data_IF_521359247376
#
_entry.id   IF_521359247376
#
_cell.length_a   1.000
_cell.length_b   1.000
_cell.length_c   1.000
_cell.angle_alpha   90.00
_cell.angle_beta   90.00
_cell.angle_gamma   90.00
#
_symmetry.space_group_name_H-M   'P 1'
#
loop_
_entity.id
_entity.type
_entity.pdbx_description
1 polymer ?
#
# COMPACT_ATOMS: atom_id res chain seq x y z
N UNK A 1 34.81 46.43 4.86
CA UNK A 1 35.17 45.53 5.05
C UNK A 1 34.49 44.98 6.60
N UNK A 2 33.77 44.20 6.46
CA UNK A 2 32.76 43.87 7.77
C UNK A 2 33.40 42.22 7.88
N UNK A 3 33.53 41.39 8.30
CA UNK A 3 34.48 39.82 8.43
C UNK A 3 32.57 39.47 8.74
N UNK A 4 32.31 38.60 7.78
CA UNK A 4 31.14 37.83 7.92
C UNK A 4 31.61 36.78 8.90
N UNK A 5 31.37 36.29 9.95
CA UNK A 5 30.94 35.29 11.34
C UNK A 5 30.22 34.27 10.56
N UNK A 6 30.49 33.25 9.87
CA UNK A 6 29.75 32.34 9.90
C UNK A 6 30.30 31.34 11.11
N UNK A 7 29.60 31.17 12.31
CA UNK A 7 29.30 29.39 12.95
C UNK A 7 29.60 28.19 12.43
N UNK A 8 29.92 27.79 12.73
CA UNK A 8 29.69 26.12 12.18
C UNK A 8 28.44 25.68 12.92
N UNK A 9 27.79 25.30 11.81
CA UNK A 9 26.62 24.15 12.22
C UNK A 9 26.92 22.76 12.78
N UNK A 10 27.04 22.55 14.36
CA UNK A 10 27.47 21.36 15.35
C UNK A 10 26.66 20.03 14.13
N UNK A 11 27.35 19.48 13.13
CA UNK A 11 26.74 18.29 13.06
C UNK A 11 26.59 17.03 14.13
N UNK A 12 25.31 17.28 14.46
CA UNK A 12 24.65 16.30 15.59
C UNK A 12 24.66 14.64 14.73
N UNK A 13 25.85 14.19 15.14
CA UNK A 13 25.63 12.93 14.69
C UNK A 13 24.71 12.45 15.23
N UNK A 14 23.60 11.91 14.63
CA UNK A 14 22.65 11.26 15.05
C UNK A 14 23.45 9.67 14.93
N UNK A 15 24.00 8.99 16.22
CA UNK A 15 24.05 7.92 16.26
C UNK A 15 23.05 7.16 16.02
N UNK A 16 23.41 6.25 14.75
CA UNK A 16 22.58 5.12 14.23
C UNK A 16 22.88 4.14 15.63
N UNK A 17 22.29 4.21 16.35
CA UNK A 17 22.15 3.03 17.27
C UNK A 17 21.68 1.98 16.50
N UNK A 18 22.25 1.03 16.08
CA UNK A 18 21.88 -0.37 15.39
C UNK A 18 21.33 -1.44 16.66
N UNK A 19 19.81 -1.00 16.74
CA UNK A 19 19.19 -1.95 17.64
C UNK A 19 19.29 -3.27 16.67
N UNK A 20 20.16 -4.08 17.04
CA UNK A 20 19.99 -5.61 16.44
C UNK A 20 18.30 -5.93 16.38
N UNK A 21 17.51 -5.55 15.70
CA UNK A 21 15.67 -5.76 16.06
C UNK A 21 15.83 -7.43 15.88
N UNK A 22 15.98 -7.47 16.80
CA UNK A 22 15.16 -8.97 17.09
C UNK A 22 13.80 -9.01 16.53
N UNK A 23 13.94 -9.23 14.88
CA UNK A 23 12.52 -9.14 14.50
C UNK A 23 12.05 -10.30 14.37
N UNK A 24 11.55 -10.94 15.42
CA UNK A 24 10.80 -11.64 16.18
C UNK A 24 9.56 -11.44 15.29
N UNK A 25 9.84 -12.68 14.25
CA UNK A 25 8.17 -12.72 13.25
C UNK A 25 7.34 -12.65 13.66
N UNK A 26 6.13 -12.00 14.29
CA UNK A 26 5.02 -12.44 15.51
C UNK A 26 3.98 -13.15 14.45
N UNK A 27 3.21 -13.87 14.99
CA UNK A 27 1.91 -14.28 13.93
C UNK A 27 1.22 -13.15 13.18
N UNK A 28 1.06 -12.33 14.07
CA UNK A 28 0.47 -11.23 13.81
C UNK A 28 0.95 -10.21 12.23
N UNK A 29 2.51 -10.52 12.03
CA UNK A 29 2.82 -10.33 11.06
C UNK A 29 2.59 -10.82 9.79
N UNK A 30 2.95 -12.23 10.14
CA UNK A 30 2.73 -13.16 9.10
C UNK A 30 1.55 -12.74 8.77
N UNK A 31 0.16 -12.78 9.43
CA UNK A 31 -1.07 -12.74 9.43
C UNK A 31 -1.38 -11.16 8.37
N UNK A 32 -0.77 -10.09 8.72
CA UNK A 32 -0.52 -8.81 7.87
C UNK A 32 0.15 -9.23 6.46
N UNK A 33 1.16 -9.71 6.71
CA UNK A 33 1.74 -9.85 5.05
C UNK A 33 0.78 -10.66 4.08
N UNK A 34 0.12 -11.57 4.73
CA UNK A 34 -0.76 -12.55 3.82
C UNK A 34 -1.62 -11.82 3.69
N UNK A 35 -2.58 -11.24 4.76
CA UNK A 35 -4.10 -9.91 4.12
C UNK A 35 -2.98 -9.06 2.88
N UNK A 36 -2.33 -8.20 3.25
CA UNK A 36 -1.70 -7.58 2.09
C UNK A 36 -1.25 -8.46 0.46
N UNK A 37 -0.75 -9.32 0.70
CA UNK A 37 -0.34 -9.86 -0.63
C UNK A 37 -1.81 -10.84 -0.69
N UNK A 38 -2.83 -11.29 -0.85
CA UNK A 38 -4.09 -11.47 -0.55
C UNK A 38 -4.48 -10.81 -1.40
N UNK A 39 -4.83 -9.37 -0.55
CA UNK A 39 -5.72 -7.62 -1.58
C UNK A 39 -4.32 -7.48 -2.80
N UNK A 40 -3.06 -7.98 -2.84
CA UNK A 40 -2.62 -7.59 -3.95
C UNK A 40 -2.33 -8.54 -5.05
N UNK A 41 -3.12 -9.89 -4.79
CA UNK A 41 -3.02 -10.72 -5.84
C UNK A 41 -4.67 -10.77 -6.21
N UNK A 42 -5.54 -10.22 -5.26
CA UNK A 42 -6.74 -9.74 -6.01
C UNK A 42 -7.14 -8.95 -6.71
N UNK A 43 -6.49 -7.97 -6.26
CA UNK A 43 -6.17 -6.37 -7.11
C UNK A 43 -5.64 -7.29 -8.66
N UNK A 44 -4.34 -7.88 -8.72
CA UNK A 44 -3.70 -8.37 -10.24
C UNK A 44 -5.29 -9.16 -10.98
N UNK A 45 -5.84 -9.60 -10.41
CA UNK A 45 -6.78 -10.64 -10.84
C UNK A 45 -8.04 -10.23 -11.26
N UNK A 46 -8.51 -8.86 -10.54
CA UNK A 46 -9.62 -7.67 -10.62
C UNK A 46 -9.13 -7.45 -12.29
N UNK A 47 -8.13 -6.59 -12.40
CA UNK A 47 -7.58 -5.91 -13.47
C UNK A 47 -7.57 -6.67 -14.34
N UNK A 48 -7.10 -8.18 -14.41
CA UNK A 48 -7.18 -9.15 -16.20
C UNK A 48 -8.39 -9.62 -16.04
N UNK A 49 -9.52 -9.95 -14.93
CA UNK A 49 -10.71 -10.50 -15.41
C UNK A 49 -11.93 -9.68 -15.67
N UNK A 50 -12.23 -9.62 -16.36
CA UNK A 50 -13.95 -8.66 -16.62
C UNK A 50 -15.21 -9.42 -16.30
N UNK A 51 -15.07 -10.77 -16.33
CA UNK A 51 -15.97 -11.75 -15.54
C UNK A 51 -16.09 -11.61 -14.03
N UNK A 52 -14.51 -11.92 -13.30
CA UNK A 52 -15.01 -11.78 -12.06
C UNK A 52 -14.80 -10.54 -11.39
N UNK A 53 -14.98 -9.09 -12.17
CA UNK A 53 -14.88 -8.14 -11.91
C UNK A 53 -16.15 -7.89 -12.15
N UNK A 54 -17.30 -8.24 -13.18
CA UNK A 54 -18.99 -8.23 -12.94
C UNK A 54 -19.51 -8.84 -12.03
N UNK A 55 -18.97 -10.37 -11.65
CA UNK A 55 -19.21 -11.06 -10.56
C UNK A 55 -18.98 -10.48 -9.62
N UNK A 56 -17.93 -9.65 -8.71
CA UNK A 56 -18.16 -9.08 -7.68
C UNK A 56 -18.99 -7.70 -7.79
N UNK A 57 -18.93 -7.19 -8.85
CA UNK A 57 -19.87 -5.73 -8.77
C UNK A 57 -21.16 -6.33 -8.45
N UNK A 58 -21.96 -7.30 -9.20
CA UNK A 58 -23.11 -8.01 -9.40
C UNK A 58 -23.23 -8.17 -7.24
N UNK A 59 -22.22 -8.89 -6.99
CA UNK A 59 -22.75 -9.19 -5.64
C UNK A 59 -22.68 -8.17 -4.74
N UNK A 60 -22.24 -6.93 -4.87
CA UNK A 60 -21.84 -5.65 -3.94
C UNK A 60 -22.68 -4.45 -4.46
N UNK A 61 -23.86 -4.92 -5.63
CA UNK A 61 -24.81 -4.20 -6.13
C UNK A 61 -24.33 -2.82 -6.75
N UNK A 62 -23.20 -2.73 -7.46
CA UNK A 62 -22.50 -2.12 -8.30
C UNK A 62 -22.86 -2.19 -9.19
N UNK A 63 -22.69 -0.73 -10.36
CA UNK A 63 -22.80 -1.46 -12.08
C UNK A 63 -22.16 -2.08 -12.36
N UNK A 64 -22.74 -2.69 -13.48
CA UNK A 64 -21.62 -3.79 -14.39
C UNK A 64 -20.39 -2.93 -15.11
N UNK A 65 -19.50 -3.31 -16.02
CA UNK A 65 -18.63 -2.87 -16.94
C UNK A 65 -19.28 -2.69 -17.90
N UNK A 66 -20.22 -2.02 -18.22
CA UNK A 66 -20.73 -1.17 -19.34
C UNK A 66 -19.80 -1.04 -20.70
N UNK A 67 -18.86 -0.79 -20.67
CA UNK A 67 -17.59 -0.24 -22.00
C UNK A 67 -16.56 -0.69 -21.22
N UNK A 68 -15.32 -0.92 -22.16
CA UNK A 68 -13.79 -0.92 -21.69
C UNK A 68 -13.45 0.01 -21.05
N UNK A 69 -13.39 -0.52 -19.40
CA UNK A 69 -12.84 0.34 -18.80
C UNK A 69 -11.36 0.32 -19.08
N UNK A 70 -10.64 0.97 -19.02
CA UNK A 70 -9.31 1.16 -19.69
C UNK A 70 -8.30 2.49 -18.85
N UNK A 71 -7.02 1.74 -18.17
CA UNK A 71 -6.01 2.51 -17.30
C UNK A 71 -6.46 3.21 -16.21
N UNK A 72 -6.66 4.61 -15.57
CA UNK A 72 -7.16 4.78 -14.64
C UNK A 72 -8.56 4.77 -13.98
N UNK A 73 -9.48 4.52 -15.04
CA UNK A 73 -10.63 4.24 -14.94
C UNK A 73 -11.21 3.11 -14.53
N UNK A 74 -9.89 1.87 -14.53
CA UNK A 74 -10.21 0.85 -14.85
C UNK A 74 -9.88 0.18 -13.44
N UNK A 75 -8.43 0.87 -13.13
CA UNK A 75 -7.76 0.86 -11.85
C UNK A 75 -8.54 1.43 -10.53
N UNK A 76 -9.19 2.84 -10.56
CA UNK A 76 -10.38 3.31 -9.65
C UNK A 76 -11.39 2.12 -9.48
N UNK A 77 -12.06 1.59 -10.55
CA UNK A 77 -13.41 0.78 -9.72
C UNK A 77 -12.89 -0.43 -9.64
N UNK A 78 -11.46 -1.27 -9.80
CA UNK A 78 -10.96 -2.16 -9.08
C UNK A 78 -10.62 -2.17 -7.27
N UNK A 79 -9.92 -0.66 -7.61
CA UNK A 79 -9.91 -0.22 -6.17
C UNK A 79 -11.14 -0.08 -5.43
N UNK A 80 -12.38 0.50 -6.20
CA UNK A 80 -14.01 0.49 -6.02
C UNK A 80 -14.38 -1.30 -4.89
N UNK A 81 -14.65 -2.34 -5.97
CA UNK A 81 -14.55 -3.19 -5.63
C UNK A 81 -13.96 -3.60 -4.59
N UNK A 82 -12.74 -3.54 -4.24
CA UNK A 82 -11.93 -4.49 -3.08
C UNK A 82 -12.50 -3.27 -1.87
N UNK A 83 -12.54 -2.20 -2.00
CA UNK A 83 -13.14 -1.29 -0.94
C UNK A 83 -14.15 -1.81 -0.78
N UNK A 84 -15.44 -2.27 -1.46
CA UNK A 84 -16.94 -2.75 -0.93
C UNK A 84 -16.84 -4.10 -0.46
N UNK A 85 -16.09 -4.88 -1.24
CA UNK A 85 -15.78 -6.29 -0.77
C UNK A 85 -14.81 -6.75 0.39
N UNK A 86 -14.49 -5.77 0.88
CA UNK A 86 -13.67 -5.68 2.66
C UNK A 86 -12.40 -6.04 2.39
N UNK A 87 -11.97 -6.19 1.03
CA UNK A 87 -10.17 -6.60 1.21
C UNK A 87 -9.51 -5.47 1.00
N UNK A 88 -9.72 -4.47 1.08
CA UNK A 88 -8.80 -3.32 1.31
C UNK A 88 -8.29 -3.37 2.45
N UNK A 89 -6.88 -2.93 2.49
CA UNK A 89 -6.12 -3.64 3.75
C UNK A 89 -5.95 -1.79 4.35
N UNK A 90 -5.51 -1.39 5.20
CA UNK A 90 -4.50 -0.55 6.18
C UNK A 90 -5.41 0.63 5.59
N UNK A 91 -6.97 0.73 5.96
CA UNK A 91 -7.76 1.88 5.90
C UNK A 91 -7.61 2.88 6.84
N UNK A 92 -6.88 2.90 7.92
CA UNK A 92 -6.68 3.70 8.87
C UNK A 92 -5.24 4.49 8.66
N UNK A 93 -5.20 6.16 8.23
CA UNK A 93 -3.78 7.04 8.34
C UNK A 93 -2.98 6.61 9.33
N UNK A 94 -2.01 6.10 8.98
CA UNK A 94 -0.59 5.41 10.36
C UNK A 94 0.81 6.71 9.76
N UNK A 95 0.76 7.20 10.62
CA UNK A 95 2.50 8.12 10.38
C UNK A 95 3.15 7.45 10.72
N UNK A 96 4.49 6.73 9.69
CA UNK A 96 5.80 6.22 9.74
C UNK A 96 5.80 5.32 8.77
N UNK A 97 6.26 4.18 8.68
CA UNK A 97 6.50 2.65 8.49
C UNK A 97 5.48 2.24 8.13
N UNK A 98 4.68 2.10 7.47
CA UNK A 98 3.06 1.14 7.31
C UNK A 98 4.05 -0.32 7.56
N UNK A 99 3.31 -1.10 8.57
CA UNK A 99 4.46 -2.22 9.36
C UNK A 99 4.08 -3.19 7.30
N UNK A 100 5.37 -3.97 7.41
CA UNK A 100 5.08 -4.70 5.65
C UNK A 100 5.17 -4.08 4.27
N UNK A 101 5.24 -2.56 4.40
CA UNK A 101 5.84 -2.25 2.84
C UNK A 101 6.90 -1.90 2.77
N UNK A 102 8.02 -2.91 2.65
CA UNK A 102 9.54 -2.60 2.31
C UNK A 102 9.82 -1.68 1.37
N UNK A 103 10.82 -0.92 1.52
CA UNK A 103 11.87 0.30 0.76
C UNK A 103 12.16 -0.98 -0.15
N UNK A 104 11.60 0.23 -1.42
CA UNK A 104 11.50 -1.02 -2.80
C UNK A 104 10.84 -1.99 -3.46
N UNK A 105 9.95 -2.20 -2.68
CA UNK A 105 8.36 -2.85 -2.98
C UNK A 105 7.98 -1.55 -4.29
N UNK A 106 7.96 -2.19 -5.30
CA UNK A 106 7.39 -1.45 -6.82
C UNK A 106 6.29 -1.83 -6.95
N UNK A 107 5.55 -0.86 -7.38
CA UNK A 107 3.94 -0.35 -7.58
C UNK A 107 3.77 0.31 -9.20
N UNK A 108 2.78 -0.39 -10.11
CA UNK A 108 2.74 -0.30 -11.67
C UNK A 108 1.64 0.39 -11.46
#
# INVERSE_FOLDING_TARGET
MLPSHRKPIKERALSYVSEDEDTTFTPEWNDCHRNITDALICYKNLRKDKGLRDKFSNQHKMSLEQDRCRGLALDGRVANILKVSGKWVNTIKQIGCLPEVKISDEYH
#
